data_IF_324260978331
#
_entry.id   IF_324260978331
#
_cell.length_a   1.000
_cell.length_b   1.000
_cell.length_c   1.000
_cell.angle_alpha   90.00
_cell.angle_beta   90.00
_cell.angle_gamma   90.00
#
_symmetry.space_group_name_H-M   'P 1'
#
loop_
_entity.id
_entity.type
_entity.pdbx_description
1 polymer ?
#
# COMPACT_ATOMS: atom_id res chain seq x y z
N UNK A 1 -10.29 28.37 4.19
CA UNK A 1 -10.77 27.00 3.69
C UNK A 1 -9.67 25.88 4.45
N UNK A 2 -9.32 24.82 5.35
CA UNK A 2 -8.24 24.16 5.67
C UNK A 2 -7.95 23.58 4.42
N UNK A 3 -6.46 23.22 4.71
CA UNK A 3 -5.37 23.07 3.98
C UNK A 3 -5.74 21.68 3.19
N UNK A 4 -6.46 20.84 4.10
CA UNK A 4 -7.02 19.34 3.57
C UNK A 4 -7.35 19.20 2.51
N UNK A 5 -8.98 19.88 2.45
CA UNK A 5 -10.30 20.15 1.78
C UNK A 5 -9.65 21.13 0.12
N UNK A 6 -8.68 21.74 0.34
CA UNK A 6 -8.05 22.08 -0.85
C UNK A 6 -7.02 20.91 -1.32
N UNK A 7 -6.24 20.26 -1.06
CA UNK A 7 -5.32 19.52 -1.31
C UNK A 7 -6.60 18.26 -1.84
N UNK A 8 -7.60 17.59 -1.31
CA UNK A 8 -8.42 16.70 -1.92
C UNK A 8 -9.25 17.40 -2.88
N UNK A 9 -9.69 18.75 -3.18
CA UNK A 9 -9.87 19.32 -4.30
C UNK A 9 -9.00 18.86 -4.99
N UNK A 10 -7.81 19.23 -4.85
CA UNK A 10 -6.72 19.40 -6.21
C UNK A 10 -6.56 18.18 -6.51
N UNK A 11 -6.44 16.59 -5.87
CA UNK A 11 -6.06 15.46 -6.12
C UNK A 11 -7.50 14.94 -6.90
N UNK A 12 -8.83 15.18 -6.10
CA UNK A 12 -10.04 14.60 -7.02
C UNK A 12 -9.99 15.52 -8.56
N UNK A 13 -9.40 16.51 -8.79
CA UNK A 13 -9.47 17.54 -9.93
C UNK A 13 -8.52 16.92 -10.88
N UNK A 14 -7.37 17.06 -10.45
CA UNK A 14 -6.25 15.52 -11.06
C UNK A 14 -7.17 13.98 -11.44
N UNK A 15 -7.91 13.56 -10.69
CA UNK A 15 -8.43 11.84 -10.69
C UNK A 15 -9.99 12.47 -11.89
N UNK A 16 -10.71 13.49 -11.58
CA UNK A 16 -11.85 13.96 -12.87
C UNK A 16 -11.07 14.28 -13.86
N UNK A 17 -10.42 14.17 -14.52
CA UNK A 17 -9.68 14.73 -15.63
C UNK A 17 -9.14 12.85 -15.62
N UNK A 18 -8.91 12.81 -15.20
CA UNK A 18 -7.76 11.33 -16.04
C UNK A 18 -9.43 10.14 -16.58
N UNK A 19 -9.06 9.61 -17.65
CA UNK A 19 -9.65 8.51 -17.73
C UNK A 19 -8.67 7.02 -17.54
N UNK A 20 -9.67 6.15 -17.16
CA UNK A 20 -8.83 4.41 -16.75
C UNK A 20 -8.68 4.53 -18.18
N UNK A 21 -7.36 3.35 -18.26
CA UNK A 21 -6.96 3.01 -19.91
C UNK A 21 -8.29 2.30 -20.83
N UNK A 22 -7.68 2.31 -21.92
CA UNK A 22 -9.01 1.24 -22.69
C UNK A 22 -9.65 -0.14 -21.64
N UNK A 23 -8.87 -0.76 -21.18
CA UNK A 23 -9.17 -2.29 -20.23
C UNK A 23 -8.31 -1.92 -18.70
N UNK A 24 -8.87 -2.25 -17.86
CA UNK A 24 -8.17 -2.68 -16.44
C UNK A 24 -7.36 -3.63 -16.30
N UNK A 25 -5.76 -3.59 -15.99
CA UNK A 25 -4.97 -4.06 -15.99
C UNK A 25 -4.70 -4.46 -14.58
N UNK A 26 -4.34 -5.99 -14.53
CA UNK A 26 -4.35 -6.64 -13.71
C UNK A 26 -3.39 -7.49 -13.48
N UNK A 27 -2.05 -6.79 -13.48
CA UNK A 27 -0.01 -7.47 -13.93
C UNK A 27 -0.91 -7.89 -15.49
N UNK A 28 -0.62 -9.15 -16.60
CA UNK A 28 -1.21 -9.10 -17.76
C UNK A 28 -1.96 -9.64 -17.96
N UNK A 29 -3.40 -9.49 -16.95
CA UNK A 29 -4.65 -9.76 -17.03
C UNK A 29 -5.31 -8.40 -17.23
N UNK A 30 -6.14 -8.61 -18.56
CA UNK A 30 -6.82 -7.32 -18.22
C UNK A 30 -8.71 -7.79 -18.44
N UNK A 31 -9.26 -6.73 -18.13
CA UNK A 31 -10.74 -6.59 -17.85
C UNK A 31 -11.28 -5.73 -18.51
N UNK A 32 -12.06 -6.24 -19.50
CA UNK A 32 -13.17 -4.85 -20.45
C UNK A 32 -13.79 -4.34 -19.34
N UNK A 33 -14.10 -2.99 -19.71
CA UNK A 33 -15.46 -2.53 -18.90
C UNK A 33 -16.01 -1.25 -19.66
N UNK A 34 -16.94 -1.24 -19.30
CA UNK A 34 -17.86 0.23 -19.69
C UNK A 34 -18.17 1.24 -18.32
N UNK A 35 -18.01 2.75 -19.33
CA UNK A 35 -18.60 3.33 -18.70
C UNK A 35 -20.39 3.52 -17.54
N UNK A 36 -20.16 3.89 -16.45
CA UNK A 36 -21.41 3.95 -15.67
C UNK A 36 -21.39 2.52 -15.05
N UNK A 37 -22.72 2.51 -14.06
CA UNK A 37 -23.75 1.57 -13.56
C UNK A 37 -25.04 1.51 -13.65
N UNK A 38 -25.23 0.43 -13.56
CA UNK A 38 -26.71 0.23 -13.88
C UNK A 38 -27.50 0.69 -12.59
N UNK A 39 -27.11 0.25 -11.82
CA UNK A 39 -27.63 0.92 -10.37
C UNK A 39 -27.06 2.25 -9.02
N UNK A 40 -28.22 2.81 -8.30
CA UNK A 40 -27.48 3.47 -7.79
C UNK A 40 -26.00 2.52 -6.56
N UNK A 41 -25.33 3.37 -6.74
CA UNK A 41 -24.56 3.10 -5.85
C UNK A 41 -24.28 4.58 -5.47
N UNK A 42 -24.16 4.95 -4.16
CA UNK A 42 -23.14 5.43 -3.51
C UNK A 42 -23.65 5.55 -2.30
N UNK A 43 -22.52 4.99 -1.43
CA UNK A 43 -22.35 5.69 -0.12
C UNK A 43 -22.63 6.83 0.33
N UNK A 44 -22.57 8.01 0.02
CA UNK A 44 -22.83 9.31 0.51
C UNK A 44 -24.71 9.70 0.91
N UNK A 45 -24.96 9.37 1.05
CA UNK A 45 -26.33 9.08 1.55
C UNK A 45 -26.47 8.31 2.87
N UNK A 46 -25.83 7.04 2.66
CA UNK A 46 -25.88 6.09 3.72
C UNK A 46 -25.06 6.66 5.03
N UNK A 47 -23.76 7.47 4.85
CA UNK A 47 -22.96 7.95 5.92
C UNK A 47 -23.24 9.15 6.44
N UNK A 48 -23.94 9.84 5.86
CA UNK A 48 -23.87 11.32 5.65
C UNK A 48 -22.65 12.34 5.13
N UNK A 49 -21.69 11.80 4.00
CA UNK A 49 -20.70 12.11 3.61
C UNK A 49 -20.69 13.39 2.82
N UNK A 50 -19.63 14.59 3.38
CA UNK A 50 -20.20 15.86 2.31
C UNK A 50 -20.12 15.38 0.96
N UNK A 51 -19.81 16.33 -0.14
CA UNK A 51 -19.90 15.93 -1.64
C UNK A 51 -19.24 15.31 -2.42
N UNK A 52 -19.24 14.20 -2.83
CA UNK A 52 -18.79 13.66 -3.67
C UNK A 52 -17.20 14.58 -4.42
N UNK A 53 -16.51 14.90 -4.59
CA UNK A 53 -15.24 15.28 -5.29
C UNK A 53 -14.93 14.54 -6.86
N UNK A 54 -15.41 13.21 -7.48
CA UNK A 54 -15.40 12.49 -8.27
C UNK A 54 -16.85 12.41 -9.41
N UNK A 55 -17.91 13.20 -8.59
CA UNK A 55 -19.16 13.13 -9.19
C UNK A 55 -19.45 11.54 -9.52
N UNK A 56 -19.88 11.17 -10.58
CA UNK A 56 -19.97 9.83 -11.61
C UNK A 56 -18.91 9.54 -12.26
N UNK A 57 -17.39 10.32 -12.19
CA UNK A 57 -16.88 10.62 -13.07
C UNK A 57 -16.28 8.96 -13.27
N UNK A 58 -16.06 8.26 -12.16
CA UNK A 58 -15.29 6.67 -12.14
C UNK A 58 -16.06 5.96 -11.52
N UNK A 59 -17.30 5.41 -12.53
CA UNK A 59 -18.17 4.50 -12.17
C UNK A 59 -17.86 3.43 -13.51
N UNK A 60 -17.62 2.77 -12.92
CA UNK A 60 -17.68 1.37 -13.70
C UNK A 60 -17.71 -0.05 -13.80
N UNK A 61 -18.57 -0.71 -14.98
CA UNK A 61 -19.30 -2.05 -14.74
C UNK A 61 -18.14 -2.65 -15.67
N UNK A 62 -17.16 -4.01 -14.73
CA UNK A 62 -16.60 -4.56 -15.21
C UNK A 62 -16.99 -6.02 -15.43
N UNK A 63 -17.00 -6.59 -16.64
CA UNK A 63 -17.30 -7.82 -17.18
C UNK A 63 -15.63 -8.73 -16.40
N UNK A 64 -16.64 -9.62 -15.75
CA UNK A 64 -15.92 -11.04 -15.02
C UNK A 64 -16.99 -12.22 -15.38
N UNK A 65 -16.06 -12.89 -15.32
CA UNK A 65 -16.63 -14.46 -16.30
C UNK A 65 -18.07 -14.54 -15.37
N UNK A 66 -18.38 -14.36 -13.50
CA UNK A 66 -19.69 -14.69 -13.11
C UNK A 66 -20.32 -13.43 -13.43
N UNK A 67 -20.31 -12.62 -14.20
CA UNK A 67 -21.56 -11.55 -14.31
C UNK A 67 -20.88 -9.96 -14.66
N UNK A 68 -21.44 -8.74 -13.86
CA UNK A 68 -21.38 -7.56 -14.13
C UNK A 68 -20.57 -6.82 -12.90
N UNK A 69 -19.78 -6.95 -12.59
CA UNK A 69 -19.09 -5.94 -11.39
C UNK A 69 -19.06 -4.54 -11.66
N UNK A 70 -19.90 -3.93 -10.99
CA UNK A 70 -20.10 -2.54 -10.65
C UNK A 70 -19.30 -1.78 -9.65
N UNK A 71 -17.94 -0.86 -10.28
CA UNK A 71 -17.26 -0.52 -9.14
C UNK A 71 -17.46 1.24 -9.08
N UNK A 72 -18.21 1.79 -8.48
CA UNK A 72 -17.80 3.31 -7.91
C UNK A 72 -16.63 3.83 -7.42
N UNK A 73 -15.87 5.33 -7.68
CA UNK A 73 -14.90 5.77 -7.13
C UNK A 73 -15.63 6.87 -6.19
N UNK A 74 -15.35 6.97 -4.94
CA UNK A 74 -15.99 7.90 -4.16
C UNK A 74 -14.47 8.98 -3.31
N UNK A 75 -14.88 10.31 -3.82
CA UNK A 75 -13.55 11.37 -2.99
C UNK A 75 -14.56 11.92 -1.43
N UNK A 76 -15.02 11.61 -0.45
CA UNK A 76 -15.74 12.39 0.21
C UNK A 76 -14.72 12.70 1.37
N UNK A 77 -15.44 14.10 1.97
CA UNK A 77 -14.84 13.93 3.82
C UNK A 77 -15.51 13.11 4.74
N UNK A 78 -15.28 12.85 5.22
CA UNK A 78 -15.21 11.97 6.74
C UNK A 78 -16.22 12.23 7.69
N UNK A 79 -16.22 12.33 8.58
CA UNK A 79 -16.81 13.11 9.89
C UNK A 79 -15.92 13.82 10.92
N UNK A 80 -14.75 13.56 10.28
CA UNK A 80 -13.49 14.44 11.03
C UNK A 80 -12.72 15.14 10.35
N UNK A 81 -13.73 15.45 9.31
CA UNK A 81 -12.51 16.89 8.28
C UNK A 81 -11.13 15.81 7.76
N UNK A 82 -12.04 14.53 7.45
CA UNK A 82 -10.68 13.70 7.34
C UNK A 82 -10.90 13.43 5.61
N UNK A 83 -10.03 13.67 4.13
CA UNK A 83 -10.81 13.05 2.57
C UNK A 83 -10.68 11.51 2.88
N UNK A 84 -10.95 11.24 2.26
CA UNK A 84 -10.82 9.59 1.90
C UNK A 84 -11.30 9.53 0.50
N UNK A 85 -10.65 8.83 -0.02
CA UNK A 85 -11.13 8.15 -1.40
C UNK A 85 -11.26 6.35 -1.19
N UNK A 86 -12.72 5.87 -1.74
CA UNK A 86 -13.00 5.06 -1.61
C UNK A 86 -13.27 4.05 -2.75
N UNK A 87 -13.22 3.23 -2.83
CA UNK A 87 -13.68 2.09 -3.92
C UNK A 87 -15.00 1.03 -3.46
N UNK A 88 -16.10 1.64 -3.89
CA UNK A 88 -17.12 0.49 -3.54
C UNK A 88 -17.90 -0.23 -4.63
N UNK A 89 -18.29 -1.41 -3.96
CA UNK A 89 -18.83 -2.35 -5.22
C UNK A 89 -20.24 -2.55 -5.06
N UNK A 90 -20.70 -3.35 -6.27
CA UNK A 90 -22.31 -3.93 -6.36
C UNK A 90 -22.14 -4.82 -7.12
N UNK A 91 -21.98 -6.04 -6.82
CA UNK A 91 -22.29 -7.53 -7.68
C UNK A 91 -23.62 -8.17 -7.01
N UNK A 92 -24.73 -8.79 -7.67
CA UNK A 92 -25.60 -9.66 -8.03
C UNK A 92 -26.45 -9.00 -6.51
N UNK A 93 -27.09 -7.67 -6.27
CA UNK A 93 -27.86 -7.33 -5.45
C UNK A 93 -27.06 -6.85 -4.17
N UNK A 94 -25.74 -7.55 -3.90
CA UNK A 94 -24.48 -7.42 -2.96
C UNK A 94 -23.86 -6.06 -3.25
N UNK A 95 -23.67 -5.23 -1.92
CA UNK A 95 -23.10 -3.80 -2.30
C UNK A 95 -22.01 -3.82 -0.96
N UNK A 96 -21.25 -2.94 -1.21
CA UNK A 96 -20.21 -2.29 -0.25
C UNK A 96 -18.87 -1.99 -0.94
N UNK A 97 -18.02 -1.42 0.53
CA UNK A 97 -16.57 -0.85 0.11
C UNK A 97 -15.99 -2.48 0.24
N UNK A 98 -15.11 -1.96 -0.70
CA UNK A 98 -13.38 -3.22 -0.88
C UNK A 98 -12.71 -2.43 -0.46
N UNK A 99 -12.52 -0.59 -0.86
CA UNK A 99 -11.27 -0.58 -0.25
C UNK A 99 -11.55 0.82 0.09
N UNK A 100 -10.07 1.71 0.76
CA UNK A 100 -10.28 3.20 0.75
C UNK A 100 -8.79 3.76 0.91
N UNK A 101 -8.45 4.39 0.37
CA UNK A 101 -7.00 5.13 0.36
C UNK A 101 -7.40 6.61 1.72
N UNK A 102 -6.56 6.95 2.71
CA UNK A 102 -6.96 8.27 3.39
C UNK A 102 -5.97 9.33 2.64
N UNK A 103 -6.49 10.92 2.35
CA UNK A 103 -5.19 11.53 1.76
C UNK A 103 -4.94 12.30 2.72
N UNK A 104 -5.88 12.60 4.14
CA UNK A 104 -4.99 13.51 5.29
C UNK A 104 -4.60 12.89 5.99
N UNK A 105 -2.71 11.87 5.80
CA UNK A 105 -2.23 11.26 7.16
C UNK A 105 -1.40 12.66 7.51
N UNK A 106 -1.06 12.26 8.97
CA UNK A 106 0.05 13.28 9.61
C UNK A 106 1.23 13.64 9.02
N UNK A 107 1.35 13.43 8.03
CA UNK A 107 2.80 12.87 7.21
C UNK A 107 2.48 14.51 6.22
N UNK A 108 2.27 15.50 5.81
CA UNK A 108 2.47 16.70 5.51
C UNK A 108 4.02 17.32 5.74
N UNK A 109 4.62 16.87 5.16
CA UNK A 109 5.87 17.62 5.44
C UNK A 109 6.06 18.44 4.66
N UNK A 110 5.83 19.76 4.48
CA UNK A 110 5.89 20.38 3.13
C UNK A 110 5.77 20.50 2.09
N UNK A 111 4.26 19.73 2.21
CA UNK A 111 3.25 19.89 0.57
C UNK A 111 3.43 18.51 -0.23
N UNK A 112 3.94 17.44 0.68
CA UNK A 112 4.01 16.33 0.25
C UNK A 112 2.69 15.08 0.76
N UNK A 113 1.75 14.54 -0.21
CA UNK A 113 1.13 13.68 0.70
C UNK A 113 1.20 12.08 0.01
N UNK A 114 1.56 11.49 1.24
CA UNK A 114 2.26 9.91 1.28
C UNK A 114 0.70 9.18 0.53
N UNK A 115 0.37 8.90 -0.31
CA UNK A 115 -0.38 7.74 -0.92
C UNK A 115 -0.12 6.42 -0.53
N UNK A 116 -0.54 6.53 0.84
CA UNK A 116 -0.08 4.63 1.57
C UNK A 116 -1.76 4.22 2.48
N UNK A 117 -1.64 3.07 2.36
CA UNK A 117 -2.49 2.38 2.92
C UNK A 117 -2.26 0.80 3.20
N UNK A 118 -1.93 0.95 4.77
CA UNK A 118 -2.18 -0.37 5.87
C UNK A 118 -3.47 -1.30 5.11
N UNK A 119 -3.00 -2.51 4.82
CA UNK A 119 -3.58 -3.51 4.46
C UNK A 119 -4.02 -4.33 5.50
N UNK A 120 -5.43 -4.30 5.20
CA UNK A 120 -6.48 -5.06 6.80
C UNK A 120 -7.37 -6.24 6.24
N UNK A 121 -7.68 -7.03 6.76
CA UNK A 121 -8.70 -7.98 6.97
C UNK A 121 -9.58 -8.20 8.08
N UNK A 122 -10.77 -7.99 8.09
CA UNK A 122 -11.90 -8.08 9.28
C UNK A 122 -12.47 -9.69 9.39
N UNK A 123 -11.77 -10.88 10.10
CA UNK A 123 -12.78 -11.95 10.15
C UNK A 123 -13.17 -12.07 11.38
N UNK A 124 -14.53 -12.06 11.79
CA UNK A 124 -14.79 -12.69 13.07
C UNK A 124 -15.18 -13.54 13.00
N UNK A 125 -15.19 -14.55 14.54
CA UNK A 125 -15.20 -15.92 14.98
C UNK A 125 -15.82 -15.91 16.13
N UNK A 126 -17.26 -15.87 16.37
CA UNK A 126 -17.91 -15.63 17.52
C UNK A 126 -17.05 -16.92 18.89
N UNK A 127 -16.70 -18.15 18.27
CA UNK A 127 -16.10 -19.20 18.71
C UNK A 127 -14.83 -19.04 19.55
N UNK A 128 -14.02 -18.11 18.53
CA UNK A 128 -12.45 -18.11 19.02
C UNK A 128 -11.84 -16.95 18.05
N UNK A 129 -11.36 -15.79 18.83
CA UNK A 129 -10.65 -14.80 18.38
C UNK A 129 -9.20 -15.20 17.84
N UNK A 130 -8.54 -16.25 18.53
CA UNK A 130 -7.33 -16.43 18.22
C UNK A 130 -7.01 -16.78 16.52
N UNK A 131 -8.05 -17.66 16.36
CA UNK A 131 -7.75 -18.43 15.35
C UNK A 131 -8.19 -17.93 14.36
N UNK A 132 -9.64 -16.55 14.66
CA UNK A 132 -9.86 -15.48 13.62
C UNK A 132 -8.77 -14.70 13.46
N UNK A 133 -7.89 -14.04 14.82
CA UNK A 133 -6.53 -13.33 14.34
C UNK A 133 -5.49 -14.18 13.54
N UNK A 134 -5.39 -15.50 13.26
CA UNK A 134 -4.76 -15.76 12.56
C UNK A 134 -4.96 -15.96 10.94
N UNK A 135 -6.71 -16.14 11.04
CA UNK A 135 -6.97 -16.21 9.59
C UNK A 135 -6.54 -15.06 8.87
N UNK A 136 -6.54 -13.97 9.90
CA UNK A 136 -6.18 -12.07 9.37
C UNK A 136 -5.19 -12.24 8.58
N UNK A 137 -4.44 -13.13 9.64
CA UNK A 137 -2.93 -12.80 9.39
C UNK A 137 -2.43 -13.65 8.11
N UNK A 138 -3.23 -14.59 7.85
CA UNK A 138 -2.55 -15.54 6.65
C UNK A 138 -3.15 -14.80 5.17
N UNK A 139 -4.24 -14.32 5.53
CA UNK A 139 -5.13 -13.79 4.36
C UNK A 139 -4.28 -12.40 4.40
N UNK A 140 -3.54 -11.92 5.55
CA UNK A 140 -3.24 -10.36 4.84
C UNK A 140 -1.51 -10.83 4.06
N UNK A 141 -0.94 -12.10 4.39
CA UNK A 141 0.21 -12.25 4.00
C UNK A 141 0.10 -12.86 2.45
N UNK A 142 -1.06 -13.75 2.58
CA UNK A 142 -1.00 -13.94 0.91
C UNK A 142 -1.60 -12.75 0.41
N UNK A 143 -2.54 -11.79 0.49
CA UNK A 143 -2.95 -11.07 -0.51
C UNK A 143 -1.54 -10.22 -0.53
N UNK A 144 -0.53 -9.48 0.33
CA UNK A 144 0.48 -8.75 0.20
C UNK A 144 1.70 -8.95 -0.66
N UNK A 145 1.85 -10.47 -0.26
CA UNK A 145 2.58 -11.45 -1.38
C UNK A 145 2.30 -11.27 -3.02
N UNK A 146 1.00 -11.62 -3.62
CA UNK A 146 0.37 -11.27 -4.50
C UNK A 146 0.14 -10.03 -5.06
N UNK A 147 -0.06 -9.18 -4.22
CA UNK A 147 0.76 -7.49 -5.07
C UNK A 147 1.68 -7.25 -5.15
N UNK A 148 2.87 -7.96 -4.15
CA UNK A 148 4.41 -7.67 -4.70
C UNK A 148 4.62 -8.43 -6.10
N UNK A 149 3.78 -9.92 -6.43
CA UNK A 149 4.34 -10.20 -7.61
C UNK A 149 3.84 -9.34 -8.63
N UNK A 150 2.59 -8.83 -8.53
CA UNK A 150 1.87 -7.66 -10.15
C UNK A 150 3.01 -6.61 -9.95
N UNK A 151 3.93 -6.40 -9.19
CA UNK A 151 4.49 -5.28 -9.14
C UNK A 151 4.35 -4.00 -8.64
N UNK A 152 3.38 -4.25 -7.19
CA UNK A 152 3.26 -3.17 -6.69
C UNK A 152 3.97 -2.96 -5.39
N UNK A 153 4.59 -1.92 -4.97
CA UNK A 153 5.20 -1.79 -3.71
C UNK A 153 4.36 -1.89 -2.07
N UNK A 154 4.74 -2.68 -1.78
CA UNK A 154 4.11 -3.11 -0.53
C UNK A 154 5.28 -3.23 0.79
N UNK A 155 4.86 -2.59 1.50
CA UNK A 155 6.33 -2.83 2.56
C UNK A 155 6.07 -4.29 3.73
N UNK A 156 7.03 -4.33 4.45
CA UNK A 156 7.05 -5.81 5.27
C UNK A 156 5.55 -5.48 6.29
N UNK A 157 5.26 -4.28 7.07
CA UNK A 157 4.27 -3.67 7.78
C UNK A 157 3.00 -3.99 6.94
N UNK A 158 2.80 -4.46 5.59
CA UNK A 158 1.77 -4.98 4.75
C UNK A 158 1.44 -3.03 4.41
N UNK A 159 1.77 -1.88 4.71
CA UNK A 159 1.67 -0.71 3.50
C UNK A 159 1.71 -1.04 2.29
N UNK A 160 0.40 -0.46 1.65
CA UNK A 160 0.71 -0.29 0.03
C UNK A 160 0.91 0.98 -0.18
N UNK A 161 1.63 1.11 -1.21
CA UNK A 161 1.91 2.65 -1.85
C UNK A 161 1.53 2.27 -2.94
N UNK A 162 0.56 3.79 -3.23
CA UNK A 162 0.58 4.13 -4.05
C UNK A 162 0.72 5.08 -5.11
N UNK A 163 1.47 5.75 -4.63
CA UNK A 163 2.22 7.22 -4.99
C UNK A 163 2.52 8.32 -4.13
N UNK A 164 3.17 9.22 -4.55
CA UNK A 164 3.47 10.54 -3.95
C UNK A 164 2.67 11.90 -4.79
N UNK A 165 1.82 12.40 -3.99
CA UNK A 165 0.90 13.53 -4.44
C UNK A 165 1.75 15.20 -3.66
N UNK A 166 2.06 15.88 -4.90
CA UNK A 166 2.91 17.16 -4.52
C UNK A 166 2.04 18.00 -4.21
N UNK A 167 1.64 18.82 -3.23
CA UNK A 167 0.51 19.74 -3.42
C UNK A 167 0.80 20.78 -3.41
N UNK A 168 2.02 21.29 -3.60
CA UNK A 168 2.86 22.37 -4.16
C UNK A 168 2.60 22.52 -5.63
N UNK A 169 2.87 21.48 -6.20
CA UNK A 169 2.57 21.40 -7.83
C UNK A 169 1.86 20.58 -8.62
N UNK A 170 0.93 20.42 -7.71
CA UNK A 170 -0.11 19.09 -7.95
C UNK A 170 -0.06 18.28 -9.14
N UNK A 171 0.73 17.39 -8.35
CA UNK A 171 1.31 16.61 -9.37
C UNK A 171 1.79 15.47 -8.56
N UNK A 172 0.99 14.07 -9.36
CA UNK A 172 2.02 12.80 -8.64
C UNK A 172 3.54 12.90 -9.18
N UNK A 173 4.19 12.38 -8.24
CA UNK A 173 5.47 12.31 -8.41
C UNK A 173 6.28 10.80 -8.89
N UNK A 174 6.08 9.68 -8.35
CA UNK A 174 6.23 8.97 -8.78
C UNK A 174 5.17 7.40 -9.61
N UNK A 175 3.91 8.13 -10.23
CA UNK A 175 3.48 7.40 -10.78
C UNK A 175 2.15 8.30 -11.66
N UNK A 176 1.80 7.86 -12.52
CA UNK A 176 0.39 8.84 -13.50
C UNK A 176 -0.68 8.35 -12.83
N UNK A 177 -1.61 9.74 -12.78
CA UNK A 177 -3.00 9.40 -12.29
C UNK A 177 -3.74 8.58 -13.01
N UNK A 178 -3.13 7.75 -13.96
CA UNK A 178 -3.91 6.90 -14.92
C UNK A 178 -3.41 5.68 -14.35
N UNK A 179 -2.28 5.57 -14.09
CA UNK A 179 -1.67 4.38 -13.24
C UNK A 179 -2.28 4.30 -11.78
N UNK A 180 -2.42 5.42 -11.27
CA UNK A 180 -2.85 5.31 -9.81
C UNK A 180 -4.17 4.92 -10.12
N UNK A 181 -5.47 5.43 -10.90
CA UNK A 181 -6.92 4.94 -10.82
C UNK A 181 -7.02 3.25 -10.94
N UNK A 182 -5.86 2.61 -11.91
CA UNK A 182 -6.08 1.53 -12.45
C UNK A 182 -5.09 0.35 -11.25
N UNK A 183 -4.70 0.77 -10.44
CA UNK A 183 -4.27 -0.18 -9.50
C UNK A 183 -4.66 0.38 -8.35
N UNK A 184 -5.53 1.63 -8.21
CA UNK A 184 -6.48 1.52 -6.83
C UNK A 184 -7.82 0.50 -7.48
N UNK A 185 -8.09 0.80 -8.25
CA UNK A 185 -9.56 -0.48 -8.52
C UNK A 185 -9.15 -1.78 -8.85
N UNK A 186 -8.00 -2.25 -9.79
CA UNK A 186 -7.79 -3.64 -9.27
C UNK A 186 -7.48 -4.29 -8.11
N UNK A 187 -6.44 -3.34 -7.06
CA UNK A 187 -6.18 -3.83 -5.87
C UNK A 187 -7.38 -4.09 -4.90
N UNK A 188 -8.83 -2.90 -5.37
CA UNK A 188 -9.53 -2.67 -5.00
C UNK A 188 -10.66 -4.52 -4.95
N UNK A 189 -10.21 -4.77 -6.45
CA UNK A 189 -11.53 -6.09 -7.02
C UNK A 189 -10.68 -7.05 -6.11
N UNK A 190 -9.18 -6.95 -6.16
CA UNK A 190 -8.65 -8.28 -6.13
C UNK A 190 -9.05 -8.46 -4.42
N UNK A 191 -9.17 -7.44 -3.41
CA UNK A 191 -8.91 -7.53 -2.25
C UNK A 191 -10.32 -8.06 -1.69
N UNK A 192 -12.02 -7.68 -2.50
CA UNK A 192 -12.59 -8.04 -2.57
C UNK A 192 -13.37 -9.78 -2.91
N UNK A 193 -12.72 -10.05 -3.57
CA UNK A 193 -12.68 -12.00 -3.54
C UNK A 193 -11.88 -12.45 -2.34
N UNK A 194 -10.53 -11.70 -2.42
CA UNK A 194 -9.83 -11.85 -0.70
C UNK A 194 -11.14 -11.55 0.73
N UNK A 195 -12.07 -10.81 0.51
CA UNK A 195 -12.87 -11.00 1.66
C UNK A 195 -13.83 -11.69 1.57
N UNK A 196 -14.38 -12.44 0.45
CA UNK A 196 -15.18 -13.27 0.30
C UNK A 196 -16.63 -13.28 0.68
N UNK A 197 -17.11 -12.40 0.69
CA UNK A 197 -18.26 -11.34 1.45
C UNK A 197 -18.99 -10.48 -0.03
N UNK A 198 -18.14 -10.36 -0.73
CA UNK A 198 -18.27 -9.00 -1.61
C UNK A 198 -19.46 -10.12 -3.00
N UNK A 199 -19.64 -11.56 -3.13
CA UNK A 199 -20.39 -12.37 -3.92
C UNK A 199 -19.94 -12.57 -5.04
N UNK A 200 -19.01 -12.20 -5.73
CA UNK A 200 -17.79 -12.45 -6.62
C UNK A 200 -16.31 -13.19 -6.41
N UNK A 201 -16.03 -13.98 -7.04
CA UNK A 201 -14.41 -14.63 -7.50
C UNK A 201 -14.29 -14.26 -8.64
N UNK A 202 -12.52 -13.65 -8.58
CA UNK A 202 -11.32 -13.30 -9.83
C UNK A 202 -11.73 -15.23 -10.60
N UNK A 203 -11.37 -15.21 -11.45
CA UNK A 203 -11.04 -16.58 -12.60
C UNK A 203 -9.76 -16.84 -12.27
N UNK A 204 -8.76 -15.78 -12.50
CA UNK A 204 -7.55 -15.68 -12.29
C UNK A 204 -6.48 -15.70 -10.83
N UNK A 205 -7.22 -15.92 -9.68
CA UNK A 205 -7.22 -15.95 -8.45
C UNK A 205 -7.59 -17.21 -7.94
N UNK A 206 -6.94 -17.69 -6.77
CA UNK A 206 -7.29 -19.29 -5.94
C UNK A 206 -9.09 -18.71 -5.45
N UNK A 207 -9.79 -20.02 -5.36
CA UNK A 207 -11.29 -19.37 -4.58
C UNK A 207 -10.45 -19.53 -2.92
N UNK A 208 -10.69 -18.41 -2.38
CA UNK A 208 -10.88 -18.40 -0.85
C UNK A 208 -11.77 -19.04 -0.03
N UNK A 209 -12.52 -19.92 -0.20
CA UNK A 209 -13.37 -21.23 0.37
C UNK A 209 -12.69 -21.19 1.75
N UNK A 210 -13.04 -20.13 3.02
CA UNK A 210 -12.56 -20.85 3.84
C UNK A 210 -13.27 -21.97 4.82
N UNK A 211 -13.25 -23.57 4.99
CA UNK A 211 -13.64 -24.03 5.73
C UNK A 211 -13.34 -24.08 7.38
N UNK A 212 -14.47 -24.23 8.23
CA UNK A 212 -13.66 -23.56 9.57
C UNK A 212 -14.33 -24.76 10.54
N UNK A 213 -14.90 -25.84 9.71
CA UNK A 213 -14.61 -27.32 10.61
C UNK A 213 -13.62 -28.20 10.36
N UNK A 214 -12.80 -27.86 9.22
CA UNK A 214 -11.49 -28.50 8.71
C UNK A 214 -10.23 -27.96 10.22
N UNK A 215 -10.34 -26.75 10.49
CA UNK A 215 -9.93 -26.60 11.92
C UNK A 215 -9.80 -27.46 13.34
N UNK A 216 -11.16 -27.68 13.65
CA UNK A 216 -11.66 -27.90 14.83
C UNK A 216 -11.06 -29.73 14.51
N UNK A 217 -11.16 -29.87 13.61
CA UNK A 217 -11.01 -31.29 13.54
C UNK A 217 -9.23 -32.06 13.08
N UNK A 218 -8.69 -31.73 14.23
CA UNK A 218 -6.66 -32.30 14.33
C UNK A 218 -5.83 -31.18 13.21
N UNK A 219 -4.39 -31.10 14.43
CA UNK A 219 -3.56 -30.56 13.84
C UNK A 219 -2.97 -31.00 12.20
N UNK A 220 -4.09 -30.79 11.28
CA UNK A 220 -3.65 -30.73 9.58
C UNK A 220 -2.53 -29.62 10.10
N UNK A 221 -1.36 -29.96 9.42
CA UNK A 221 -0.44 -29.15 8.67
C UNK A 221 -0.78 -28.20 7.76
N UNK A 222 -0.80 -27.15 7.73
CA UNK A 222 -1.21 -26.58 6.62
C UNK A 222 -0.22 -27.21 5.19
N UNK A 223 -0.74 -28.59 4.84
CA UNK A 223 -0.36 -29.31 3.59
C UNK A 223 -0.62 -28.71 2.25
N UNK A 224 -1.37 -28.55 2.36
CA UNK A 224 -1.80 -27.48 0.74
C UNK A 224 -1.28 -25.87 0.13
N UNK A 225 0.14 -25.38 1.07
CA UNK A 225 0.73 -24.72 0.62
C UNK A 225 2.30 -25.20 0.50
N UNK A 226 2.40 -26.70 -0.22
CA UNK A 226 3.64 -26.75 -0.46
C UNK A 226 4.76 -25.50 -0.83
N UNK A 227 5.49 -25.50 0.92
CA UNK A 227 7.02 -25.43 0.63
C UNK A 227 7.85 -25.06 -0.04
N UNK A 228 7.66 -24.40 -1.23
CA UNK A 228 8.55 -23.80 -2.51
C UNK A 228 8.16 -22.14 -2.19
N UNK A 229 7.02 -21.82 -1.82
CA UNK A 229 6.93 -20.33 -1.43
C UNK A 229 7.22 -19.82 0.06
N UNK A 230 7.36 -20.21 0.77
CA UNK A 230 7.76 -19.56 2.36
C UNK A 230 9.78 -19.66 2.23
N UNK A 231 10.00 -20.21 1.35
CA UNK A 231 11.48 -19.49 1.30
C UNK A 231 11.89 -18.13 0.03
N UNK A 232 11.11 -17.56 0.48
CA UNK A 232 11.29 -16.24 -0.27
C UNK A 232 11.74 -15.06 0.93
N UNK A 233 12.19 -15.40 1.87
CA UNK A 233 13.16 -14.20 2.46
C UNK A 233 14.01 -13.48 1.05
N UNK A 234 13.05 -13.00 0.22
CA UNK A 234 13.83 -12.95 -1.36
C UNK A 234 13.14 -11.26 -1.69
N UNK A 235 13.19 -10.24 -0.88
CA UNK A 235 13.82 -8.49 -1.72
C UNK A 235 14.64 -8.33 -0.31
N UNK A 236 15.43 -7.59 -0.56
CA UNK A 236 16.80 -7.04 0.23
C UNK A 236 16.36 -5.97 -0.35
N UNK A 237 15.74 -5.74 -1.61
CA UNK A 237 15.20 -4.45 -2.29
C UNK A 237 14.50 -3.85 -2.03
N UNK A 238 15.12 -2.26 -1.52
CA UNK A 238 13.86 -1.33 -1.38
C UNK A 238 13.28 -0.56 -1.94
N UNK A 239 11.88 -0.94 -1.46
CA UNK A 239 11.36 -0.20 -2.64
C UNK A 239 11.76 1.50 -2.97
N UNK A 240 11.80 2.09 -3.88
CA UNK A 240 12.00 3.32 -4.48
C UNK A 240 11.72 4.36 -3.72
N UNK A 241 10.22 4.21 -3.33
CA UNK A 241 9.34 5.06 -2.51
C UNK A 241 9.60 4.82 -0.96
N UNK A 242 10.15 3.81 -0.63
CA UNK A 242 10.85 4.03 0.52
C UNK A 242 12.12 4.42 0.86
N UNK A 243 13.08 4.00 0.04
CA UNK A 243 14.51 4.79 -0.02
C UNK A 243 14.22 6.55 -0.37
N UNK A 244 13.85 6.69 -0.59
CA UNK A 244 13.05 8.58 -1.25
C UNK A 244 12.59 8.98 0.69
N UNK A 245 12.03 8.37 1.02
CA UNK A 245 11.19 8.36 2.26
C UNK A 245 12.33 8.94 3.53
N UNK A 246 13.79 7.76 3.37
CA UNK A 246 14.70 7.35 4.45
C UNK A 246 15.65 8.84 4.38
N UNK A 247 16.17 9.03 2.68
CA UNK A 247 16.66 10.12 1.89
C UNK A 247 16.32 11.52 2.99
N UNK A 248 14.87 11.79 2.62
CA UNK A 248 14.02 13.07 2.95
C UNK A 248 14.09 12.82 4.38
N UNK A 249 13.76 11.95 5.66
CA UNK A 249 13.85 11.87 7.20
C UNK A 249 15.38 12.10 7.13
N UNK A 250 16.78 11.62 7.04
CA UNK A 250 18.00 11.68 6.89
C UNK A 250 18.77 12.78 6.50
N UNK A 251 17.26 13.99 5.94
CA UNK A 251 18.23 15.13 5.60
C UNK A 251 19.47 14.88 4.09
N UNK A 252 18.84 14.00 3.00
CA UNK A 252 20.16 13.31 2.26
C UNK A 252 21.71 13.48 2.96
N UNK A 253 21.56 13.14 4.20
CA UNK A 253 23.21 12.92 4.53
C UNK A 253 23.07 11.39 5.39
N UNK A 254 24.68 10.86 5.11
CA UNK A 254 24.96 9.85 6.31
C UNK A 254 24.58 9.74 7.66
N UNK A 255 23.41 9.45 8.09
CA UNK A 255 23.24 9.20 9.71
C UNK A 255 24.28 9.02 10.96
N UNK A 256 25.32 8.17 10.48
CA UNK A 256 25.98 7.85 10.90
C UNK A 256 27.69 8.92 10.77
N UNK A 257 28.13 9.62 10.16
CA UNK A 257 29.33 10.80 9.25
C UNK A 257 28.72 12.01 9.61
N UNK A 258 27.46 12.03 9.02
CA UNK A 258 26.82 13.33 8.32
C UNK A 258 27.26 13.96 7.33
N UNK A 259 28.14 13.48 6.41
CA UNK A 259 28.79 13.43 4.70
C UNK A 259 27.50 13.68 4.02
N UNK A 260 27.41 14.72 3.28
CA UNK A 260 26.10 14.57 1.95
C UNK A 260 26.68 14.98 0.96
N UNK A 261 26.28 14.08 -0.34
CA UNK A 261 27.02 14.36 -1.64
C UNK A 261 27.24 15.64 -2.23
N UNK A 262 26.48 16.36 -1.56
CA UNK A 262 26.80 18.26 -2.56
C UNK A 262 28.64 18.60 -1.65
N UNK A 263 28.25 18.47 -0.67
CA UNK A 263 29.60 18.75 0.11
C UNK A 263 30.96 17.90 0.32
N UNK A 264 30.26 16.73 0.27
CA UNK A 264 31.22 15.86 0.43
C UNK A 264 31.72 14.34 -0.51
N UNK A 265 31.38 15.09 -1.45
CA UNK A 265 31.05 13.70 -3.09
C UNK A 265 30.86 12.33 -2.95
N UNK A 266 29.99 12.08 -1.36
CA UNK A 266 30.04 10.95 -0.83
C UNK A 266 28.39 10.23 -1.56
N UNK A 267 28.35 9.24 -2.09
CA UNK A 267 27.39 7.92 -2.57
C UNK A 267 26.79 7.77 -1.46
N UNK A 268 25.29 8.08 -1.18
CA UNK A 268 24.01 7.60 -0.15
C UNK A 268 23.29 6.67 -0.43
N UNK A 269 23.67 5.43 0.45
CA UNK A 269 22.87 3.70 -0.03
C UNK A 269 22.36 4.14 1.53
N UNK A 270 20.69 2.91 1.11
CA UNK A 270 20.10 3.07 2.44
C UNK A 270 20.35 1.32 2.73
N UNK A 271 20.38 1.29 4.11
CA UNK A 271 20.89 -0.04 5.05
C UNK A 271 19.81 0.23 5.73
N UNK A 272 20.57 -1.25 6.53
CA UNK A 272 19.50 -1.72 7.49
C UNK A 272 19.77 -1.68 8.87
N UNK A 273 19.30 -0.93 9.97
CA UNK A 273 20.16 -0.55 11.08
C UNK A 273 20.35 -1.80 12.18
N UNK A 274 19.15 -2.86 11.89
CA UNK A 274 19.24 -4.00 12.08
C UNK A 274 19.72 -5.04 10.58
N UNK A 275 20.55 -5.53 10.43
CA UNK A 275 21.05 -6.14 8.76
C UNK A 275 20.26 -7.00 8.62
N UNK A 276 19.42 -7.03 7.21
CA UNK A 276 18.77 -8.05 6.84
C UNK A 276 19.28 -9.56 6.57
N UNK A 277 20.50 -9.98 6.80
CA UNK A 277 20.63 -11.25 7.12
C UNK A 277 20.55 -11.68 8.64
N UNK A 278 20.61 -10.55 9.63
CA UNK A 278 19.94 -10.95 10.91
C UNK A 278 18.42 -10.81 11.39
N UNK A 279 18.01 -10.79 10.12
CA UNK A 279 16.30 -10.66 10.54
C UNK A 279 16.05 -9.52 10.08
N UNK A 280 16.92 -8.17 9.95
CA UNK A 280 15.83 -7.20 9.84
C UNK A 280 15.25 -6.92 8.58
N UNK A 281 13.51 -6.29 8.96
CA UNK A 281 12.56 -5.62 8.33
C UNK A 281 13.38 -4.41 7.14
N UNK A 282 12.66 -4.69 6.48
CA UNK A 282 12.64 -3.50 5.14
C UNK A 282 11.48 -2.37 5.25
N UNK A 283 11.90 -1.92 6.46
CA UNK A 283 10.36 -0.85 6.91
C UNK A 283 11.18 0.51 7.49
N UNK A 284 10.28 1.24 7.68
CA UNK A 284 10.94 2.53 8.41
C UNK A 284 11.85 2.82 9.12
N UNK A 285 11.51 2.13 10.09
CA UNK A 285 12.32 2.48 11.74
C UNK A 285 13.79 1.88 11.41
N UNK A 286 13.39 0.54 10.79
CA UNK A 286 14.61 -0.42 10.75
C UNK A 286 15.80 0.13 9.12
N UNK A 287 15.53 1.24 8.70
CA UNK A 287 16.21 1.81 7.57
C UNK A 287 16.93 3.17 8.03
N UNK A 288 17.79 3.15 7.20
CA UNK A 288 18.89 4.34 7.36
C UNK A 288 19.90 4.82 6.15
N UNK A 289 20.20 5.40 6.28
CA UNK A 289 20.82 6.75 5.53
C UNK A 289 22.55 6.09 5.50
N UNK A 290 23.21 5.58 4.76
CA UNK A 290 24.80 5.61 4.57
C UNK A 290 25.55 6.12 3.65
N UNK A 291 26.73 6.85 4.06
CA UNK A 291 27.40 7.01 2.57
C UNK A 291 28.28 5.70 2.68
N UNK A 292 28.87 5.23 1.78
CA UNK A 292 29.63 4.67 0.79
C UNK A 292 30.75 3.90 1.74
N UNK A 293 31.66 4.89 2.56
CA UNK A 293 32.40 4.61 3.39
C UNK A 293 31.88 3.50 4.71
N UNK A 294 30.73 4.39 5.10
CA UNK A 294 30.35 3.82 6.65
C UNK A 294 29.37 2.68 6.15
N UNK A 295 28.65 2.59 5.05
CA UNK A 295 27.59 1.30 4.81
C UNK A 295 28.42 -0.18 4.61
N UNK A 296 29.59 0.30 3.64
CA UNK A 296 30.86 -0.60 4.25
C UNK A 296 31.23 -0.97 5.24
N UNK A 297 31.92 0.10 6.00
CA UNK A 297 32.16 -0.34 7.45
C UNK A 297 31.21 -0.91 8.64
N UNK A 298 30.02 -0.95 8.48
CA UNK A 298 28.74 -1.12 9.06
C UNK A 298 28.92 -3.23 8.39
N UNK A 299 28.75 -2.93 7.27
CA UNK A 299 28.41 -4.45 6.47
C UNK A 299 27.33 -5.17 7.37
N UNK A 300 27.50 -6.63 7.92
CA UNK A 300 26.51 -7.12 8.77
C UNK A 300 26.30 -7.00 9.98
N UNK A 301 27.05 -6.07 10.71
CA UNK A 301 26.58 -5.19 12.38
C UNK A 301 25.72 -4.44 12.23
N UNK A 302 24.53 -4.61 13.43
CA UNK A 302 23.79 -4.17 13.84
C UNK A 302 24.46 -2.42 14.78
N UNK A 303 23.92 -1.44 14.44
CA UNK A 303 24.08 -0.17 14.50
C UNK A 303 23.92 -0.17 16.36
N UNK A 304 23.08 -1.34 17.04
CA UNK A 304 22.28 -1.18 18.04
C UNK A 304 23.03 -1.30 19.78
N UNK A 305 24.73 -1.50 19.16
CA UNK A 305 25.59 -1.29 19.94
C UNK A 305 26.91 -0.09 19.48
N UNK A 306 26.31 1.00 18.84
CA UNK A 306 27.44 2.09 18.89
C UNK A 306 26.71 3.06 19.59
N UNK A 307 26.62 2.84 21.14
CA UNK A 307 26.26 4.15 21.35
C UNK A 307 27.41 5.33 20.88
N UNK A 308 27.32 6.62 21.35
CA UNK A 308 28.32 7.82 20.70
C UNK A 308 29.92 7.76 21.42
N UNK A 309 30.01 6.79 21.94
CA UNK A 309 31.60 6.89 22.34
C UNK A 309 32.60 6.11 21.64
N UNK A 310 32.27 5.89 20.10
CA UNK A 310 33.59 4.88 19.75
C UNK A 310 33.87 5.74 18.07
N UNK A 311 33.26 6.85 17.82
CA UNK A 311 33.97 7.57 16.60
C UNK A 311 35.52 7.34 17.04
N UNK A 312 36.61 7.32 15.87
CA UNK A 312 37.92 7.54 16.14
C UNK A 312 38.32 9.02 15.81
N UNK A 313 38.79 9.67 17.02
CA UNK A 313 39.60 10.42 16.79
C UNK A 313 39.85 10.83 16.15
N UNK A 314 39.85 11.75 14.62
CA UNK A 314 40.49 12.19 14.09
C UNK A 314 42.16 11.82 13.61
N UNK A 315 42.94 11.37 12.96
CA UNK A 315 43.99 11.10 12.05
C UNK A 315 43.62 12.53 11.24
N UNK A 316 44.22 13.53 11.50
CA UNK A 316 45.00 14.41 10.75
C UNK A 316 46.09 15.80 11.98
N UNK A 317 47.49 14.89 11.75
CA UNK A 317 48.44 15.40 10.93
C UNK A 317 48.91 16.90 11.02
N UNK A 318 50.13 17.41 11.69
CA UNK A 318 51.14 18.50 11.71
C UNK A 318 50.67 19.49 13.12
#
# INVERSE_FOLDING_TARGET
MKDSYKNAKLFGEILRNTKLPKDLTIGNFRIDYKNGIKGNTILSKKFNLHENLLDKKHNYTFQIMEGNLEISLELCESRNDQFRLFCNSSFNGKKGMLFMLNLDTQKDAEGIIFLTQKIKFVERLKTNENLASEYRRNKQLIFTNYLRKLGLDVTDNNDLIFGIFDTKTNKLLNTTAQRFINDFIAISIIKGHFMGNKGYELEILPSYKFDYNLYESKNYEIEIMSNKMIVSQKNRTIPLGIRFKILERDNGKCVLCGKNPEKNGVILHIDHVLPYSLGGLTEMNNLQTLCSDCNIGKSNKSNINWTKSQLPTSVTSK
#
